data_IF_983716137658
#
_entry.id   IF_983716137658
#
_cell.length_a   1.000
_cell.length_b   1.000
_cell.length_c   1.000
_cell.angle_alpha   90.00
_cell.angle_beta   90.00
_cell.angle_gamma   90.00
#
_symmetry.space_group_name_H-M   'P 1'
#
loop_
_entity.id
_entity.type
_entity.pdbx_description
1 polymer ?
#
# COMPACT_ATOMS: atom_id res chain seq x y z
N UNK A 1 11.34 -16.26 18.02
CA UNK A 1 10.82 -17.61 17.26
C UNK A 1 9.62 -17.12 16.29
N UNK A 2 8.73 -16.71 17.26
CA UNK A 2 7.12 -16.68 17.02
C UNK A 2 7.35 -15.37 15.70
N UNK A 3 7.94 -14.06 16.13
CA UNK A 3 8.33 -13.09 14.98
C UNK A 3 8.30 -13.79 13.39
N UNK A 4 9.73 -14.82 13.86
CA UNK A 4 10.29 -14.96 12.51
C UNK A 4 9.49 -15.83 11.62
N UNK A 5 8.31 -16.68 12.35
CA UNK A 5 7.38 -17.75 11.66
C UNK A 5 6.31 -16.22 10.94
N UNK A 6 5.76 -15.50 11.93
CA UNK A 6 4.81 -14.27 11.14
C UNK A 6 5.48 -13.84 10.02
N UNK A 7 6.92 -13.19 10.19
CA UNK A 7 7.23 -12.53 9.31
C UNK A 7 7.96 -13.83 7.76
N UNK A 8 7.75 -14.88 7.82
CA UNK A 8 8.05 -16.12 7.02
C UNK A 8 6.45 -15.90 6.00
N UNK A 9 5.82 -16.13 7.08
CA UNK A 9 4.42 -16.19 6.50
C UNK A 9 3.88 -15.70 5.67
N UNK A 10 3.61 -13.67 5.93
CA UNK A 10 3.09 -12.72 5.99
C UNK A 10 3.90 -12.24 4.52
N UNK A 11 5.46 -12.36 4.42
CA UNK A 11 6.07 -12.00 3.54
C UNK A 11 5.95 -12.89 1.96
N UNK A 12 5.09 -13.87 1.45
CA UNK A 12 4.69 -14.55 0.53
C UNK A 12 3.22 -13.94 -0.04
N UNK A 13 2.44 -12.89 1.06
CA UNK A 13 1.24 -12.36 0.72
C UNK A 13 1.27 -11.52 -0.93
N UNK A 14 2.31 -10.79 -0.63
CA UNK A 14 2.05 -9.61 -1.77
C UNK A 14 2.26 -10.28 -3.07
N UNK A 15 3.71 -11.03 -3.65
CA UNK A 15 3.68 -11.82 -4.48
C UNK A 15 2.59 -12.72 -4.65
N UNK A 16 2.18 -13.24 -3.89
CA UNK A 16 0.70 -14.06 -4.01
C UNK A 16 -0.40 -13.47 -4.23
N UNK A 17 -0.35 -12.70 -3.98
CA UNK A 17 -1.63 -11.20 -4.78
C UNK A 17 -1.24 -11.30 -6.18
N UNK A 18 -0.70 -10.41 -6.83
CA UNK A 18 0.30 -10.30 -7.83
C UNK A 18 -0.27 -11.56 -9.00
N UNK A 19 0.58 -12.84 -8.33
CA UNK A 19 -0.21 -13.88 -8.79
C UNK A 19 -1.71 -13.96 -9.07
N UNK A 20 -2.81 -13.65 -8.22
CA UNK A 20 -3.88 -13.92 -8.57
C UNK A 20 -4.62 -13.30 -9.37
N UNK A 21 -4.02 -11.57 -9.02
CA UNK A 21 -4.27 -10.83 -10.78
C UNK A 21 -4.08 -11.19 -11.58
N UNK A 22 -2.91 -12.15 -11.96
CA UNK A 22 -2.65 -12.32 -13.23
C UNK A 22 -3.85 -13.18 -14.34
N UNK A 23 -4.62 -13.91 -13.44
CA UNK A 23 -5.74 -14.08 -13.85
C UNK A 23 -6.92 -13.72 -13.93
N UNK A 24 -7.17 -12.70 -12.58
CA UNK A 24 -8.47 -11.95 -12.72
C UNK A 24 -8.41 -10.46 -13.34
N UNK A 25 -7.53 -9.76 -13.28
CA UNK A 25 -7.34 -8.69 -13.25
C UNK A 25 -7.03 -7.86 -14.85
N UNK A 26 -7.94 -7.64 -15.77
CA UNK A 26 -7.95 -7.08 -16.68
C UNK A 26 -6.80 -6.14 -17.15
N UNK A 27 -6.04 -6.30 -18.07
CA UNK A 27 -4.87 -5.22 -18.43
C UNK A 27 -5.10 -3.90 -17.71
N UNK A 28 -5.76 -3.01 -18.54
CA UNK A 28 -6.42 -1.34 -18.23
C UNK A 28 -7.09 -1.61 -16.94
N UNK A 29 -7.68 -2.77 -16.17
CA UNK A 29 -7.74 -2.46 -15.04
C UNK A 29 -7.15 -2.96 -13.43
N UNK A 30 -5.79 -3.55 -13.81
CA UNK A 30 -5.14 -4.00 -13.17
C UNK A 30 -4.51 -3.03 -12.37
N UNK A 31 -4.03 -1.41 -12.27
CA UNK A 31 -3.08 -0.72 -11.79
C UNK A 31 -4.30 -0.56 -10.74
N UNK A 32 -5.96 0.25 -11.23
CA UNK A 32 -6.99 0.15 -10.07
C UNK A 32 -7.25 -0.75 -9.03
N UNK A 33 -7.21 -2.00 -9.32
CA UNK A 33 -7.54 -2.93 -8.41
C UNK A 33 -6.57 -3.50 -7.63
N UNK A 34 -4.93 -3.41 -7.97
CA UNK A 34 -3.89 -3.24 -7.09
C UNK A 34 -4.03 -1.94 -6.33
N UNK A 35 -3.84 -0.81 -6.40
CA UNK A 35 -4.34 0.30 -5.99
C UNK A 35 -5.34 0.36 -4.63
N UNK A 36 -6.73 -0.23 -5.28
CA UNK A 36 -7.36 -0.48 -3.79
C UNK A 36 -6.85 -1.74 -3.15
N UNK A 37 -5.90 -2.78 -3.45
CA UNK A 37 -5.97 -3.33 -2.56
C UNK A 37 -4.96 -2.88 -1.77
N UNK A 38 -4.22 -2.26 -2.27
CA UNK A 38 -2.89 -1.58 -1.18
C UNK A 38 -3.58 -0.40 -0.68
N UNK A 39 -4.72 0.20 -0.57
CA UNK A 39 -5.14 1.12 0.31
C UNK A 39 -5.95 0.57 1.64
N UNK A 40 -6.23 -0.53 1.72
CA UNK A 40 -6.82 -1.44 2.57
C UNK A 40 -5.58 -1.63 3.63
N UNK A 41 -4.12 -1.83 3.22
CA UNK A 41 -3.46 -1.93 3.87
C UNK A 41 -2.75 -0.43 5.46
N UNK A 42 -3.09 0.61 4.56
CA UNK A 42 -3.07 2.39 5.05
C UNK A 42 -4.49 2.25 6.20
N UNK A 43 -5.60 1.57 5.38
CA UNK A 43 -6.81 1.80 6.61
C UNK A 43 -7.17 0.81 7.58
N UNK A 44 -5.97 -0.40 7.55
CA UNK A 44 -5.77 -1.25 8.20
C UNK A 44 -5.06 -0.73 9.91
N UNK A 45 -4.06 0.28 9.35
CA UNK A 45 -3.36 0.86 10.22
C UNK A 45 -3.99 2.01 10.62
N UNK A 46 -5.28 2.81 9.89
CA UNK A 46 -5.89 3.98 10.59
C UNK A 46 -6.99 3.42 11.57
N UNK A 47 -7.30 2.27 11.53
CA UNK A 47 -8.10 1.79 12.13
C UNK A 47 -7.55 0.74 13.72
N UNK A 48 -6.37 -0.11 12.93
CA UNK A 48 -4.91 -0.83 13.43
C UNK A 48 -4.97 -0.01 14.75
N UNK A 49 -4.16 1.00 15.07
CA UNK A 49 -3.31 1.76 15.87
C UNK A 49 -4.60 2.21 16.75
N UNK A 50 -5.31 2.79 16.48
CA UNK A 50 -6.13 3.51 17.78
C UNK A 50 -7.27 2.12 18.22
N UNK A 51 -7.69 1.26 17.69
CA UNK A 51 -8.12 -0.03 18.20
C UNK A 51 -7.16 -0.86 19.19
N UNK A 52 -6.15 -1.07 18.49
CA UNK A 52 -4.68 -1.91 19.34
C UNK A 52 -4.81 -1.10 20.53
N UNK A 53 -4.68 0.51 20.59
CA UNK A 53 -4.38 1.24 21.84
C UNK A 53 -5.63 1.32 23.09
N UNK A 54 -6.92 1.18 22.36
CA UNK A 54 -7.63 1.02 23.08
C UNK A 54 -8.00 0.06 23.96
N UNK A 55 -7.72 -1.31 23.22
CA UNK A 55 -7.55 -2.66 23.57
C UNK A 55 -6.86 -2.57 25.13
N UNK A 56 -5.23 -2.77 24.43
CA UNK A 56 -4.86 -2.50 26.07
C UNK A 56 -4.58 -1.42 26.92
N UNK A 57 -5.25 -0.16 26.68
CA UNK A 57 -5.28 0.25 27.77
C UNK A 57 -6.52 0.34 28.77
N UNK A 58 -7.48 -0.25 28.14
CA UNK A 58 -9.01 -0.83 28.78
C UNK A 58 -9.41 -1.85 29.22
N UNK A 59 -8.53 -2.58 28.62
CA UNK A 59 -8.83 -4.10 28.72
C UNK A 59 -7.50 -5.01 29.28
N UNK A 60 -6.69 -5.53 28.66
CA UNK A 60 -5.11 -5.80 28.54
C UNK A 60 -4.20 -5.52 27.78
N UNK A 61 -2.73 -5.71 28.05
CA UNK A 61 -1.66 -5.99 26.99
C UNK A 61 -2.27 -7.15 25.72
N UNK A 62 -3.07 -8.20 26.42
CA UNK A 62 -2.81 -9.61 25.76
C UNK A 62 -3.76 -9.26 24.71
N UNK A 63 -5.11 -8.50 25.07
CA UNK A 63 -6.41 -8.57 24.08
C UNK A 63 -6.23 -8.50 22.74
N UNK A 64 -5.29 -7.30 22.35
CA UNK A 64 -5.60 -7.09 20.66
C UNK A 64 -4.88 -8.54 19.94
N UNK A 65 -4.06 -9.31 20.34
CA UNK A 65 -4.04 -10.59 19.80
C UNK A 65 -4.93 -11.60 19.67
N UNK A 66 -5.94 -11.40 20.57
CA UNK A 66 -6.75 -12.26 20.76
C UNK A 66 -7.78 -11.62 19.46
N UNK A 67 -8.44 -10.65 19.42
CA UNK A 67 -9.15 -9.51 18.57
C UNK A 67 -8.87 -9.91 17.24
N UNK A 68 -7.61 -9.88 17.17
CA UNK A 68 -6.93 -9.90 15.29
C UNK A 68 -6.76 -11.68 15.17
N UNK A 69 -7.03 -12.41 15.82
CA UNK A 69 -6.46 -13.72 16.17
C UNK A 69 -7.64 -14.23 15.64
N UNK A 70 -9.02 -13.45 16.16
CA UNK A 70 -9.88 -14.58 15.98
C UNK A 70 -10.72 -13.48 14.54
N UNK A 71 -10.59 -12.66 13.95
CA UNK A 71 -10.90 -11.55 13.44
C UNK A 71 -10.39 -12.04 12.17
N UNK A 72 -9.08 -12.84 11.66
CA UNK A 72 -8.24 -13.49 11.00
C UNK A 72 -8.63 -14.92 10.61
N UNK A 73 -9.33 -15.57 11.51
CA UNK A 73 -9.73 -16.59 11.27
C UNK A 73 -10.86 -16.61 10.62
N UNK A 74 -11.90 -15.48 11.31
CA UNK A 74 -13.13 -15.14 10.56
C UNK A 74 -12.67 -14.88 9.33
N UNK A 75 -11.78 -14.27 8.63
CA UNK A 75 -11.49 -13.46 7.15
C UNK A 75 -10.66 -14.84 6.19
N UNK A 76 -10.02 -15.71 7.06
CA UNK A 76 -9.27 -16.68 6.06
C UNK A 76 -10.79 -17.63 5.76
N UNK A 77 -11.84 -18.25 6.45
CA UNK A 77 -12.86 -18.89 6.08
C UNK A 77 -13.44 -18.03 4.94
N UNK A 78 -13.77 -16.47 4.82
CA UNK A 78 -14.38 -16.03 3.87
C UNK A 78 -13.68 -15.83 2.65
N UNK A 79 -12.50 -16.13 2.84
CA UNK A 79 -11.48 -15.85 1.67
C UNK A 79 -11.45 -17.34 1.26
N UNK A 80 -11.18 -18.49 1.61
CA UNK A 80 -11.50 -20.15 1.29
C UNK A 80 -12.96 -20.05 0.84
N UNK A 81 -14.32 -19.60 1.00
CA UNK A 81 -15.23 -19.70 0.16
C UNK A 81 -15.56 -19.37 -0.84
N UNK A 82 -14.84 -18.23 -1.13
CA UNK A 82 -15.33 -17.01 -2.11
C UNK A 82 -13.98 -16.63 -3.20
N UNK A 83 -12.99 -17.07 -2.57
CA UNK A 83 -11.84 -17.02 -3.59
C UNK A 83 -11.37 -17.84 -4.39
N UNK A 84 -11.49 -17.72 -5.90
CA UNK A 84 -11.03 -18.95 -6.67
C UNK A 84 -10.03 -18.81 -7.59
N UNK A 85 -8.92 -19.92 -8.16
CA UNK A 85 -7.68 -19.94 -8.61
C UNK A 85 -8.16 -19.14 -9.60
N UNK A 86 -9.23 -19.45 -10.99
CA UNK A 86 -9.47 -18.67 -12.21
C UNK A 86 -11.00 -18.67 -12.34
N UNK A 87 -11.31 -17.52 -13.37
CA UNK A 87 -12.48 -17.44 -13.17
C UNK A 87 -13.44 -18.61 -13.89
N UNK A 88 -12.90 -19.26 -14.42
CA UNK A 88 -13.16 -20.33 -14.77
C UNK A 88 -14.21 -21.23 -14.35
N UNK A 89 -13.53 -21.57 -12.74
CA UNK A 89 -13.74 -22.34 -11.80
C UNK A 89 -14.50 -22.10 -10.62
N UNK A 90 -15.10 -20.62 -10.88
CA UNK A 90 -16.02 -19.68 -9.85
C UNK A 90 -17.32 -19.60 -10.08
N UNK A 91 -18.40 -20.60 -9.18
CA UNK A 91 -19.47 -21.00 -9.58
C UNK A 91 -20.54 -19.76 -9.69
N UNK A 92 -20.18 -18.76 -9.01
CA UNK A 92 -21.44 -17.55 -9.48
C UNK A 92 -21.03 -16.21 -9.90
N UNK A 93 -19.91 -16.89 -11.46
CA UNK A 93 -19.48 -15.50 -12.12
C UNK A 93 -20.31 -15.26 -13.08
N UNK A 94 -20.57 -14.15 -13.58
CA UNK A 94 -22.06 -13.55 -14.61
C UNK A 94 -20.65 -14.33 -16.24
N UNK A 95 -21.66 -15.29 -17.31
CA UNK A 95 -21.40 -15.11 -18.05
C UNK A 95 -20.72 -14.42 -19.05
N UNK A 96 -21.48 -12.72 -18.75
CA UNK A 96 -20.95 -11.82 -19.36
C UNK A 96 -19.57 -11.15 -18.86
N UNK A 97 -19.30 -10.99 -18.35
CA UNK A 97 -17.82 -10.85 -16.78
C UNK A 97 -17.02 -11.63 -17.37
N UNK A 98 -17.11 -13.27 -17.21
CA UNK A 98 -16.24 -14.65 -17.63
C UNK A 98 -16.07 -14.29 -18.98
N UNK A 99 -16.95 -13.99 -19.96
CA UNK A 99 -16.42 -13.58 -21.28
C UNK A 99 -15.11 -12.27 -20.94
N UNK A 100 -15.94 -11.62 -20.86
CA UNK A 100 -14.96 -9.97 -20.93
C UNK A 100 -13.39 -10.77 -20.10
N UNK A 101 -13.50 -11.15 -19.15
CA UNK A 101 -12.24 -11.22 -18.48
C UNK A 101 -11.51 -12.48 -19.55
N UNK A 102 -11.71 -13.36 -20.07
CA UNK A 102 -10.75 -14.09 -20.63
C UNK A 102 -10.48 -13.75 -22.13
N UNK A 103 -11.44 -12.76 -22.76
CA UNK A 103 -11.10 -12.27 -23.56
C UNK A 103 -10.23 -11.00 -23.66
N UNK A 104 -10.29 -10.37 -22.29
CA UNK A 104 -9.63 -9.31 -22.39
C UNK A 104 -7.76 -9.46 -21.69
N UNK A 105 -7.67 -10.58 -21.45
CA UNK A 105 -6.33 -10.99 -20.47
C UNK A 105 -6.06 -11.88 -21.78
N UNK A 106 -6.53 -12.68 -22.99
CA UNK A 106 -5.77 -13.24 -23.44
C UNK A 106 -5.35 -14.73 -23.18
N UNK A 107 -5.32 -15.46 -24.11
CA UNK A 107 -4.38 -16.73 -23.64
C UNK A 107 -2.89 -16.60 -22.51
N UNK A 108 -3.52 -16.81 -21.04
CA UNK A 108 -2.49 -16.79 -19.91
C UNK A 108 -1.65 -18.19 -20.53
N UNK A 109 -0.28 -17.85 -20.45
CA UNK A 109 0.54 -18.91 -20.75
C UNK A 109 0.79 -20.28 -20.16
N UNK A 110 -0.24 -21.06 -19.96
CA UNK A 110 -0.03 -21.97 -19.33
C UNK A 110 1.18 -22.72 -18.17
N UNK A 111 2.23 -22.60 -19.61
CA UNK A 111 3.89 -22.67 -19.10
C UNK A 111 4.01 -21.81 -18.57
N UNK A 112 4.24 -22.64 -17.00
CA UNK A 112 5.24 -21.90 -15.94
C UNK A 112 6.56 -21.70 -16.80
N UNK A 113 6.95 -20.59 -16.56
CA UNK A 113 8.23 -19.83 -16.71
C UNK A 113 9.17 -20.44 -16.20
N UNK A 114 9.82 -21.32 -16.18
CA UNK A 114 11.39 -22.30 -15.31
C UNK A 114 11.91 -21.13 -14.54
N UNK A 115 12.63 -21.48 -13.74
CA UNK A 115 13.86 -20.31 -13.43
C UNK A 115 15.03 -20.22 -14.42
N UNK A 116 15.33 -21.41 -15.11
CA UNK A 116 16.19 -21.35 -16.62
C UNK A 116 15.36 -20.55 -17.93
N UNK A 117 14.04 -20.10 -17.80
CA UNK A 117 13.59 -19.28 -19.08
C UNK A 117 13.55 -17.97 -18.75
N UNK A 118 13.96 -17.40 -17.60
CA UNK A 118 13.97 -16.01 -17.16
C UNK A 118 15.21 -15.46 -17.67
N UNK A 119 14.93 -14.41 -18.50
CA UNK A 119 16.64 -13.80 -18.51
C UNK A 119 17.16 -13.14 -17.95
N UNK A 120 17.41 -13.52 -16.65
CA UNK A 120 18.04 -12.86 -15.29
C UNK A 120 19.23 -11.55 -15.54
N UNK A 121 20.09 -12.05 -16.81
CA UNK A 121 20.89 -11.25 -16.82
C UNK A 121 21.02 -9.80 -17.60
N UNK A 122 19.66 -10.19 -17.92
CA UNK A 122 19.26 -8.85 -18.52
C UNK A 122 18.55 -8.11 -18.21
N UNK A 123 17.71 -8.57 -16.88
CA UNK A 123 17.00 -8.16 -16.02
C UNK A 123 17.86 -7.57 -15.07
N UNK A 124 18.95 -7.64 -14.71
CA UNK A 124 20.07 -7.40 -13.65
C UNK A 124 21.14 -6.15 -14.36
N UNK A 125 20.87 -6.37 -15.47
CA UNK A 125 21.76 -5.20 -16.23
C UNK A 125 21.05 -4.09 -16.52
N UNK A 126 19.62 -3.92 -16.17
CA UNK A 126 18.46 -3.16 -16.88
C UNK A 126 18.44 -1.69 -16.09
N UNK A 127 18.76 -0.47 -16.16
CA UNK A 127 19.27 0.77 -15.55
C UNK A 127 17.67 1.12 -14.75
N UNK A 128 16.63 0.59 -15.64
CA UNK A 128 15.07 1.16 -14.94
C UNK A 128 14.73 0.17 -13.60
N UNK A 129 15.44 -0.92 -14.01
CA UNK A 129 15.24 -2.32 -12.44
C UNK A 129 15.91 -1.72 -11.34
N UNK A 130 17.11 -1.17 -11.16
CA UNK A 130 17.99 -0.71 -10.04
C UNK A 130 17.20 0.88 -9.51
N UNK A 131 16.47 1.73 -10.37
CA UNK A 131 15.81 2.88 -10.11
C UNK A 131 14.80 2.47 -9.38
N UNK A 132 14.04 1.12 -9.63
CA UNK A 132 13.03 1.00 -8.81
C UNK A 132 13.29 0.34 -7.94
N UNK A 133 14.38 -0.83 -7.79
CA UNK A 133 15.08 -1.06 -6.18
C UNK A 133 15.23 -0.25 -5.14
N UNK A 134 16.22 1.25 -5.70
CA UNK A 134 16.67 2.33 -4.86
C UNK A 134 14.73 2.52 -4.34
N UNK A 135 14.22 3.61 -5.65
CA UNK A 135 13.43 4.08 -5.11
C UNK A 135 11.88 3.41 -4.04
N UNK A 136 12.13 1.99 -4.37
CA UNK A 136 11.23 1.19 -3.08
C UNK A 136 11.94 0.74 -1.65
N UNK A 137 13.44 0.97 -1.93
CA UNK A 137 14.03 0.88 -0.70
C UNK A 137 14.09 2.06 0.33
N UNK A 138 14.10 2.93 -0.62
CA UNK A 138 13.58 4.43 0.05
C UNK A 138 12.26 4.62 0.38
N UNK A 139 11.35 3.97 -0.29
CA UNK A 139 10.23 4.80 0.60
C UNK A 139 9.61 3.26 1.62
N UNK A 140 10.57 2.14 1.32
CA UNK A 140 9.98 1.01 2.20
C UNK A 140 10.27 0.92 4.08
N UNK A 141 12.17 2.19 3.61
CA UNK A 141 12.88 2.45 5.07
C UNK A 141 12.04 3.60 5.38
N UNK A 142 11.64 4.56 4.27
CA UNK A 142 10.68 5.49 5.56
C UNK A 142 9.16 5.06 6.43
N UNK A 143 8.75 4.70 5.35
CA UNK A 143 7.30 3.92 5.57
C UNK A 143 7.72 3.15 7.13
N UNK A 144 8.49 2.24 7.69
CA UNK A 144 9.34 1.53 8.51
C UNK A 144 9.56 2.72 9.42
N UNK A 145 10.37 3.28 9.17
CA UNK A 145 10.86 4.37 10.39
C UNK A 145 9.55 5.16 10.74
N UNK A 146 9.02 5.39 9.85
CA UNK A 146 7.86 6.27 10.62
C UNK A 146 6.88 5.35 11.11
N UNK A 147 6.46 4.72 10.82
CA UNK A 147 5.45 3.22 11.51
C UNK A 147 6.62 2.68 12.84
N UNK A 148 7.49 2.21 12.79
CA UNK A 148 7.99 2.00 13.96
C UNK A 148 8.39 2.83 15.17
N UNK A 149 8.59 3.94 14.35
CA UNK A 149 9.78 5.05 15.55
C UNK A 149 8.23 6.54 15.87
N UNK A 150 7.29 6.25 15.05
CA UNK A 150 6.20 7.47 15.22
C UNK A 150 5.86 7.67 16.57
N UNK A 151 5.17 6.35 17.26
CA UNK A 151 4.60 6.20 18.06
C UNK A 151 5.63 6.59 19.76
N UNK A 152 6.83 5.43 19.20
CA UNK A 152 7.73 6.05 20.41
C UNK A 152 8.33 7.49 20.25
N UNK A 153 8.26 8.25 19.26
CA UNK A 153 9.30 9.48 19.38
C UNK A 153 7.59 10.36 20.11
N UNK A 154 6.78 10.19 19.91
CA UNK A 154 5.11 10.76 20.04
C UNK A 154 5.03 10.58 21.65
N UNK A 155 5.79 9.38 21.99
CA UNK A 155 5.81 8.70 23.43
C UNK A 155 6.92 9.80 24.47
N UNK A 156 8.29 9.56 24.01
CA UNK A 156 9.22 10.09 24.45
C UNK A 156 9.69 11.50 24.30
N UNK A 157 9.48 11.82 23.09
CA UNK A 157 10.11 13.28 23.06
C UNK A 157 8.50 14.41 23.05
N UNK A 158 7.38 13.76 22.77
CA UNK A 158 6.17 14.62 22.88
C UNK A 158 5.51 14.58 24.05
N UNK A 159 6.30 13.31 25.33
CA UNK A 159 5.41 13.33 26.26
C UNK A 159 4.07 12.91 26.16
N UNK A 160 3.38 12.58 25.25
CA UNK A 160 2.17 11.72 25.26
C UNK A 160 1.51 11.12 25.80
N UNK A 161 0.36 11.13 26.76
CA UNK A 161 0.23 9.95 26.59
C UNK A 161 -0.47 8.79 26.22
N UNK A 162 -0.37 7.62 26.08
CA UNK A 162 -0.56 6.89 25.14
C UNK A 162 -1.58 6.74 24.50
N UNK A 163 -2.54 6.82 25.77
CA UNK A 163 -4.39 7.01 25.08
C UNK A 163 -4.94 8.07 24.20
N UNK A 164 -4.43 9.06 24.41
CA UNK A 164 -3.92 10.14 22.95
C UNK A 164 -3.32 9.72 21.90
N UNK A 165 -2.10 9.01 21.99
CA UNK A 165 -1.24 9.08 20.61
C UNK A 165 -1.68 8.41 19.80
N UNK A 166 -2.52 7.25 20.07
CA UNK A 166 -3.12 6.28 18.99
C UNK A 166 -4.14 6.57 17.72
N UNK A 167 -4.68 7.97 18.21
CA UNK A 167 -5.50 8.94 17.44
C UNK A 167 -4.92 9.91 16.87
N UNK A 168 -4.28 10.42 17.77
CA UNK A 168 -2.76 11.31 16.58
C UNK A 168 -1.97 10.51 15.74
N UNK A 169 -1.36 9.16 16.14
CA UNK A 169 -1.20 8.33 15.19
C UNK A 169 -1.39 7.71 14.25
N UNK A 170 -2.90 7.68 14.08
CA UNK A 170 -3.61 7.68 12.94
C UNK A 170 -4.09 8.39 12.11
N UNK A 171 -3.67 9.55 11.93
CA UNK A 171 -3.89 10.98 11.42
C UNK A 171 -2.89 11.05 9.92
N UNK A 172 -1.61 10.76 10.44
CA UNK A 172 -0.88 11.13 8.93
C UNK A 172 -0.98 9.72 8.18
N UNK A 173 -1.51 8.36 8.82
CA UNK A 173 -2.15 7.50 7.33
C UNK A 173 -2.92 8.00 7.11
N UNK A 174 -4.18 8.44 7.66
CA UNK A 174 -5.26 8.65 7.31
C UNK A 174 -5.18 9.31 6.18
N UNK A 175 -4.49 10.87 6.52
CA UNK A 175 -3.75 12.06 5.82
C UNK A 175 -3.24 11.29 4.20
N UNK A 176 -2.54 10.58 4.41
CA UNK A 176 -2.13 9.31 3.48
C UNK A 176 -2.89 8.64 3.04
N UNK A 177 -3.87 8.31 3.23
CA UNK A 177 -4.78 7.67 2.50
C UNK A 177 -5.72 8.42 1.68
N UNK A 178 -5.71 9.29 1.97
CA UNK A 178 -6.75 10.59 1.19
C UNK A 178 -5.46 11.41 0.38
N UNK A 179 -4.55 11.31 0.25
CA UNK A 179 -3.46 11.66 -0.92
C UNK A 179 -3.26 10.52 -1.88
N UNK A 180 -3.10 9.52 -1.31
CA UNK A 180 -2.83 8.26 -2.50
C UNK A 180 -4.70 8.68 -3.32
N UNK A 181 -5.52 8.10 -2.90
CA UNK A 181 -6.38 8.54 -3.45
C UNK A 181 -6.96 9.98 -4.65
N UNK A 182 -7.07 10.87 -3.73
CA UNK A 182 -6.82 12.07 -4.42
C UNK A 182 -5.62 12.66 -5.51
N UNK A 183 -4.36 11.95 -5.16
CA UNK A 183 -2.99 12.15 -6.26
C UNK A 183 -3.36 11.56 -6.84
N UNK A 184 -4.11 10.22 -7.09
CA UNK A 184 -4.61 8.84 -8.04
C UNK A 184 -5.32 9.73 -9.01
N UNK A 185 -6.55 10.63 -8.94
CA UNK A 185 -7.09 11.28 -9.21
C UNK A 185 -6.97 12.10 -10.30
N UNK A 186 -5.88 13.02 -9.41
CA UNK A 186 -5.43 13.89 -10.12
C UNK A 186 -3.95 14.07 -10.98
N UNK A 187 -3.37 12.51 -11.04
CA UNK A 187 -2.65 12.50 -11.82
C UNK A 187 -3.62 11.88 -13.08
N UNK A 188 -4.41 11.70 -13.20
CA UNK A 188 -5.14 10.53 -14.09
C UNK A 188 -5.88 11.58 -15.06
N UNK A 189 -6.41 12.97 -14.25
CA UNK A 189 -6.73 14.14 -14.37
C UNK A 189 -5.69 14.93 -15.47
N UNK A 190 -4.52 15.01 -15.11
CA UNK A 190 -3.64 15.71 -15.81
C UNK A 190 -3.37 14.98 -17.15
N UNK A 191 -3.24 13.14 -16.87
CA UNK A 191 -2.96 12.29 -18.30
C UNK A 191 -4.29 12.33 -19.18
N UNK A 192 -5.39 12.50 -18.80
CA UNK A 192 -6.30 12.41 -19.48
C UNK A 192 -6.79 13.63 -20.53
N UNK A 193 -6.37 15.02 -19.82
CA UNK A 193 -6.77 15.69 -20.35
C UNK A 193 -5.16 16.81 -21.12
N UNK A 194 -4.04 15.43 -21.26
CA UNK A 194 -3.34 15.81 -22.09
C UNK A 194 -2.51 16.74 -21.40
N UNK A 195 -2.28 17.05 -20.13
CA UNK A 195 -1.92 18.87 -19.69
C UNK A 195 -0.19 17.89 -19.65
N UNK A 196 0.07 16.51 -19.37
CA UNK A 196 1.47 15.92 -19.10
C UNK A 196 1.85 14.75 -19.60
N UNK A 197 2.65 14.60 -20.12
CA UNK A 197 2.97 13.34 -20.28
C UNK A 197 2.94 11.76 -19.37
N UNK A 198 2.99 11.04 -19.28
CA UNK A 198 3.03 10.10 -18.44
C UNK A 198 4.48 10.11 -17.51
N UNK A 199 5.37 10.04 -18.63
CA UNK A 199 6.70 10.06 -17.57
C UNK A 199 6.92 11.30 -17.19
N UNK A 200 6.62 12.97 -17.23
CA UNK A 200 6.24 14.16 -16.33
C UNK A 200 5.31 13.88 -15.44
N UNK A 201 4.18 13.18 -15.63
CA UNK A 201 3.24 12.89 -14.08
C UNK A 201 4.06 12.06 -13.31
N UNK A 202 4.62 11.01 -13.62
CA UNK A 202 5.46 9.90 -13.00
C UNK A 202 6.21 10.50 -12.33
N UNK A 203 7.45 11.67 -13.09
CA UNK A 203 8.18 11.86 -11.98
C UNK A 203 7.34 12.95 -11.38
N UNK A 204 7.09 14.10 -11.37
CA UNK A 204 6.62 15.09 -10.56
C UNK A 204 5.62 14.45 -9.56
N UNK A 205 5.14 13.52 -9.17
CA UNK A 205 4.11 12.92 -8.22
C UNK A 205 5.62 11.91 -7.40
N UNK A 206 6.49 11.22 -7.76
CA UNK A 206 7.51 10.76 -7.40
C UNK A 206 8.30 11.01 -6.31
N UNK A 207 9.26 12.78 -7.36
CA UNK A 207 9.92 13.38 -6.89
C UNK A 207 9.18 14.44 -6.39
N UNK A 208 8.48 14.89 -6.33
CA UNK A 208 7.65 15.64 -5.62
C UNK A 208 7.02 15.20 -4.17
N UNK A 209 6.86 13.74 -4.04
CA UNK A 209 5.89 13.46 -2.98
C UNK A 209 7.06 12.64 -1.95
N UNK A 210 8.63 12.33 -2.78
CA UNK A 210 9.53 12.17 -1.69
C UNK A 210 10.68 13.05 -1.18
N UNK A 211 10.57 14.53 -2.38
CA UNK A 211 10.91 15.82 -1.95
C UNK A 211 10.73 17.17 -0.46
N UNK A 212 8.63 16.55 -0.92
CA UNK A 212 7.74 17.03 0.42
C UNK A 212 7.98 16.48 1.44
N UNK A 213 8.22 14.97 1.54
CA UNK A 213 8.21 13.84 2.54
C UNK A 213 9.52 14.63 3.05
N UNK A 214 11.15 14.72 2.71
CA UNK A 214 12.47 14.40 3.02
C UNK A 214 12.40 16.50 4.51
N UNK A 215 11.44 17.12 2.83
CA UNK A 215 11.35 18.78 3.76
C UNK A 215 10.65 18.76 4.87
N UNK A 216 9.61 18.01 5.16
CA UNK A 216 9.07 17.83 6.51
C UNK A 216 9.33 17.23 7.54
N UNK A 217 9.93 16.10 7.12
CA UNK A 217 11.19 15.04 7.97
C UNK A 217 12.07 16.46 8.74
N UNK A 218 12.49 17.09 8.07
CA UNK A 218 14.05 17.79 8.39
C UNK A 218 13.15 18.67 9.30
N UNK A 219 11.91 19.57 9.09
CA UNK A 219 11.19 19.69 10.11
C UNK A 219 10.73 19.46 11.19
N UNK A 220 10.48 18.29 11.56
CA UNK A 220 10.14 17.44 12.26
C UNK A 220 11.58 17.17 13.76
N UNK A 221 12.73 16.81 12.92
CA UNK A 221 14.18 16.71 13.20
C UNK A 221 14.36 18.10 14.07
N UNK A 222 14.19 19.00 13.68
CA UNK A 222 14.54 20.49 14.50
C UNK A 222 13.90 21.18 14.93
N UNK A 223 12.36 20.75 15.07
CA UNK A 223 11.07 21.63 15.66
C UNK A 223 11.57 21.11 17.29
N UNK A 224 10.83 22.21 18.27
CA UNK A 224 10.93 21.93 19.36
C UNK A 224 9.61 22.17 20.05
N UNK A 225 8.32 22.83 18.97
CA UNK A 225 7.07 22.34 19.87
C UNK A 225 6.21 21.34 19.35
N UNK A 226 5.93 20.34 20.00
CA UNK A 226 4.80 19.76 19.79
C UNK A 226 3.81 19.37 18.89
N UNK A 227 3.37 20.57 19.09
CA UNK A 227 1.80 20.96 17.60
C UNK A 227 2.48 21.01 16.36
N UNK A 228 3.77 21.82 16.05
CA UNK A 228 4.51 22.41 15.45
C UNK A 228 4.67 20.26 13.95
N UNK A 229 5.95 19.72 15.28
CA UNK A 229 5.96 18.32 15.41
C UNK A 229 5.02 17.26 14.67
N UNK A 230 3.86 17.41 15.17
CA UNK A 230 2.64 16.58 14.72
C UNK A 230 2.33 16.91 12.93
N UNK A 231 2.10 18.06 13.17
CA UNK A 231 1.81 18.82 11.88
C UNK A 231 2.83 18.59 10.82
N UNK A 232 3.78 18.31 11.07
CA UNK A 232 4.86 18.56 10.09
C UNK A 232 4.68 16.79 9.66
N UNK A 233 4.72 15.93 10.32
CA UNK A 233 4.67 14.51 10.48
C UNK A 233 3.36 14.39 9.94
N UNK A 234 2.17 14.40 9.49
CA UNK A 234 1.24 14.54 8.89
C UNK A 234 1.38 15.17 7.78
N UNK A 235 2.30 16.21 7.28
CA UNK A 235 2.45 16.39 5.92
C UNK A 235 3.20 15.88 5.14
N UNK A 236 4.48 15.23 5.93
CA UNK A 236 4.89 14.46 5.75
C UNK A 236 4.75 12.90 5.17
N UNK A 237 3.90 12.36 6.01
CA UNK A 237 3.53 10.98 5.43
C UNK A 237 2.02 11.37 4.14
N UNK A 238 2.07 12.61 4.68
CA UNK A 238 0.56 12.84 3.51
C UNK A 238 1.40 13.09 2.34
N UNK A 239 2.60 13.76 2.10
CA UNK A 239 3.49 14.21 0.72
C UNK A 239 4.11 12.43 -0.20
N UNK A 240 4.01 11.54 1.18
CA UNK A 240 4.58 10.02 1.06
C UNK A 240 3.65 9.61 -0.46
N UNK A 241 1.79 9.60 0.35
CA UNK A 241 0.84 9.72 -0.34
C UNK A 241 1.12 9.86 -2.08
N UNK A 242 1.30 10.84 -2.21
CA UNK A 242 1.02 11.40 -4.05
C UNK A 242 2.69 10.98 -4.33
N UNK A 243 3.66 10.29 -3.39
CA UNK A 243 4.44 9.75 -4.39
C UNK A 243 3.96 7.87 -4.87
N UNK A 244 3.22 7.22 -4.38
CA UNK A 244 2.68 6.52 -4.72
C UNK A 244 1.18 6.59 -5.85
N UNK A 245 0.55 7.45 -5.76
CA UNK A 245 -0.60 7.92 -6.45
C UNK A 245 0.45 7.87 -7.98
N UNK A 246 1.60 7.99 -8.17
CA UNK A 246 1.87 8.51 -9.87
C UNK A 246 1.89 7.27 -10.37
N UNK A 247 2.22 6.03 -9.50
CA UNK A 247 1.83 5.09 -10.36
C UNK A 247 0.49 3.98 -10.73
N UNK A 248 -0.57 5.08 -10.17
CA UNK A 248 -1.77 5.09 -10.28
C UNK A 248 -2.44 5.02 -11.82
N UNK A 249 -2.58 4.05 -12.40
CA UNK A 249 -3.38 4.48 -14.03
C UNK A 249 -5.00 3.78 -14.31
N UNK A 250 -5.76 4.76 -13.77
CA UNK A 250 -7.17 4.64 -14.23
C UNK A 250 -7.44 5.37 -15.48
N UNK A 251 -7.69 4.69 -16.33
CA UNK A 251 -7.91 5.16 -17.55
C UNK A 251 -9.35 4.66 -17.28
N UNK A 252 -10.23 6.26 -17.74
CA UNK A 252 -11.83 5.91 -17.69
C UNK A 252 -12.15 5.59 -19.50
N UNK A 253 -12.66 4.15 -19.29
CA UNK A 253 -13.37 3.60 -20.41
C UNK A 253 -13.91 5.19 -21.42
N UNK A 254 -13.56 5.34 -22.41
CA UNK A 254 -13.76 6.40 -23.06
C UNK A 254 -14.92 5.49 -24.18
N UNK A 255 -16.27 5.85 -24.12
CA UNK A 255 -17.12 5.25 -24.71
C UNK A 255 -17.30 5.77 -26.32
#
# INVERSE_FOLDING_TARGET
>A
MIQILQGLVQGISYPAMHGVWRYWAPPLERSKLATTAFTGSYAGAVIGLPASAWLVSYIHWSAPFYVYGFAGVIWAVFWFTLTFESPTFHPTISMEEKKYILETIGPVSTTHPTLASIPWKAILQSKPVYAIIVANFARSWTFYLLLQNQLTYMREVLNMAINNSGLIAALPHAVMGLAVLGGGQLADYLRSHQILSTTAVRKLFNCGGFGGEALFMLVVAYTKSDITAVFALILAVGSSGFAISGFVKIKKKEN
#
